data_IF_213738804020
#
_entry.id   IF_213738804020
#
_cell.length_a   1.000
_cell.length_b   1.000
_cell.length_c   1.000
_cell.angle_alpha   90.00
_cell.angle_beta   90.00
_cell.angle_gamma   90.00
#
_symmetry.space_group_name_H-M   'P 1'
#
loop_
_entity.id
_entity.type
_entity.pdbx_description
1 polymer ?
#
# COMPACT_ATOMS: atom_id res chain seq x y z
N UNK A 1 -3.82 28.25 20.19
CA UNK A 1 -3.51 28.93 18.92
C UNK A 1 -1.49 28.92 18.61
N UNK A 2 -1.47 28.05 17.27
CA UNK A 2 -0.04 27.68 16.76
C UNK A 2 0.20 26.52 15.94
N UNK A 3 -1.30 26.25 14.95
CA UNK A 3 -1.02 25.43 13.77
C UNK A 3 0.04 25.74 12.61
N UNK A 4 1.36 25.24 13.25
CA UNK A 4 2.53 25.54 12.21
C UNK A 4 2.10 25.10 11.05
N UNK A 5 1.03 25.75 9.81
CA UNK A 5 1.16 24.91 8.72
C UNK A 5 2.06 25.89 8.04
N UNK A 6 2.98 24.47 7.31
CA UNK A 6 4.03 24.86 6.28
C UNK A 6 3.95 23.31 5.29
N UNK A 7 2.81 23.83 4.38
CA UNK A 7 2.89 22.72 3.20
C UNK A 7 3.73 23.30 1.57
N UNK A 8 4.42 23.84 1.76
CA UNK A 8 4.48 24.56 0.68
C UNK A 8 5.97 25.21 0.99
N UNK A 9 7.01 24.60 1.13
CA UNK A 9 8.33 24.91 1.10
C UNK A 9 9.30 23.97 0.29
N UNK A 10 9.79 24.26 -0.64
CA UNK A 10 11.60 23.74 -1.12
C UNK A 10 11.61 22.82 -0.60
N UNK A 11 12.06 22.90 0.89
CA UNK A 11 13.27 22.56 1.53
C UNK A 11 12.31 20.98 1.98
N UNK A 12 12.77 19.66 2.13
CA UNK A 12 12.61 18.57 2.76
C UNK A 12 12.31 18.50 4.53
N UNK A 13 11.80 19.40 4.97
CA UNK A 13 11.23 19.52 6.11
C UNK A 13 10.10 18.57 6.18
N UNK A 14 10.31 17.48 7.76
CA UNK A 14 8.84 17.11 8.43
C UNK A 14 8.59 17.95 9.87
N UNK A 15 7.31 17.43 10.25
CA UNK A 15 6.94 18.02 11.30
C UNK A 15 7.91 17.86 12.36
N UNK A 16 8.63 16.51 12.41
CA UNK A 16 9.12 16.16 12.88
C UNK A 16 11.17 16.89 13.61
N UNK A 17 11.71 17.09 11.96
CA UNK A 17 12.99 17.88 11.83
C UNK A 17 12.71 19.22 12.20
N UNK A 18 11.47 19.65 11.93
CA UNK A 18 11.18 21.37 12.18
C UNK A 18 10.98 21.32 13.63
N UNK A 19 10.27 20.68 14.63
CA UNK A 19 10.17 20.78 16.08
C UNK A 19 11.62 20.49 16.51
N UNK A 20 13.07 19.53 15.99
CA UNK A 20 13.98 19.61 16.68
C UNK A 20 14.60 21.11 16.21
N UNK A 21 15.02 21.13 15.31
CA UNK A 21 14.93 22.44 15.20
C UNK A 21 14.66 23.49 15.87
N UNK A 22 13.66 23.70 16.10
CA UNK A 22 12.96 25.08 17.42
C UNK A 22 13.18 24.16 18.55
N UNK A 23 13.31 22.70 19.30
CA UNK A 23 13.98 22.87 20.27
C UNK A 23 15.43 23.22 20.14
N UNK A 24 16.60 22.97 19.59
CA UNK A 24 17.62 23.14 19.42
C UNK A 24 18.32 24.49 19.27
N UNK A 25 17.51 25.62 18.56
CA UNK A 25 17.37 26.63 18.90
C UNK A 25 16.81 27.43 19.76
N UNK A 26 16.16 26.82 20.86
CA UNK A 26 15.84 27.49 21.93
C UNK A 26 14.33 27.88 21.79
N UNK A 27 14.05 28.20 21.05
CA UNK A 27 12.81 28.37 20.42
C UNK A 27 11.40 27.96 20.99
N UNK A 28 11.51 26.52 21.56
CA UNK A 28 10.85 25.25 22.41
C UNK A 28 11.47 25.08 23.30
N UNK A 29 11.37 25.25 24.56
CA UNK A 29 11.76 24.87 26.11
C UNK A 29 11.26 23.19 25.49
N UNK A 30 12.78 22.75 26.29
CA UNK A 30 12.71 20.66 25.70
C UNK A 30 11.67 20.62 26.57
N UNK A 31 11.34 21.28 27.95
CA UNK A 31 10.03 20.73 28.63
C UNK A 31 8.49 20.97 28.27
N UNK A 32 8.52 21.66 26.95
CA UNK A 32 7.21 21.83 26.26
C UNK A 32 7.32 21.17 24.88
N UNK A 33 7.80 20.13 25.05
CA UNK A 33 7.45 19.08 24.25
C UNK A 33 6.61 18.04 24.12
N UNK A 34 5.98 18.17 22.95
CA UNK A 34 4.78 17.36 22.49
C UNK A 34 4.72 16.17 23.33
N UNK A 35 3.72 15.13 23.78
CA UNK A 35 3.62 13.67 24.55
C UNK A 35 4.31 12.91 23.04
N UNK A 36 4.23 13.08 21.92
CA UNK A 36 4.19 12.54 20.80
C UNK A 36 5.86 12.30 20.45
N UNK A 37 6.61 13.35 21.01
CA UNK A 37 8.00 13.51 20.62
C UNK A 37 9.20 12.37 20.67
N UNK A 38 8.65 12.13 22.17
CA UNK A 38 9.81 10.57 22.89
C UNK A 38 8.93 9.32 22.11
N UNK A 39 7.86 9.23 21.67
CA UNK A 39 7.73 8.18 21.01
C UNK A 39 8.36 8.00 19.49
N UNK A 40 8.15 9.27 18.44
CA UNK A 40 8.66 9.17 17.88
C UNK A 40 9.96 9.39 17.83
N UNK A 41 10.89 9.71 18.80
CA UNK A 41 12.55 9.66 19.48
C UNK A 41 12.81 8.44 19.37
N UNK A 42 12.04 7.54 19.92
CA UNK A 42 12.47 6.10 19.99
C UNK A 42 12.15 5.25 19.38
N UNK A 43 10.77 5.42 18.64
CA UNK A 43 10.67 4.28 17.58
C UNK A 43 10.25 5.19 16.48
N UNK A 44 11.19 5.71 15.49
CA UNK A 44 11.22 6.35 14.32
C UNK A 44 10.88 5.47 13.65
N UNK A 45 10.08 6.14 12.25
CA UNK A 45 9.16 5.62 11.30
C UNK A 45 10.28 5.08 10.16
N UNK A 46 9.88 3.74 9.66
CA UNK A 46 11.38 3.68 8.71
C UNK A 46 11.60 4.27 7.58
N UNK A 47 10.47 4.95 6.83
CA UNK A 47 10.46 6.37 6.36
C UNK A 47 9.91 7.51 6.46
N UNK A 48 10.90 8.88 6.43
CA UNK A 48 10.32 9.82 7.48
C UNK A 48 9.15 10.61 6.42
N UNK A 49 8.00 11.37 6.98
CA UNK A 49 6.65 11.94 6.56
C UNK A 49 7.56 12.91 5.70
N UNK A 50 7.94 12.82 4.40
CA UNK A 50 8.09 13.83 3.21
C UNK A 50 7.09 14.30 3.08
N UNK A 51 6.73 15.55 2.24
CA UNK A 51 5.37 15.88 1.44
C UNK A 51 5.44 15.31 0.36
N UNK A 52 6.81 15.51 -0.46
CA UNK A 52 6.90 15.46 -1.50
C UNK A 52 7.04 13.91 -1.73
N UNK A 53 6.62 12.94 -1.33
CA UNK A 53 6.91 11.26 -1.13
C UNK A 53 6.65 11.07 -2.55
N UNK A 54 7.77 10.92 -3.27
CA UNK A 54 7.62 9.72 -4.47
C UNK A 54 6.81 8.78 -4.80
N UNK A 55 5.67 8.95 -5.37
CA UNK A 55 4.78 6.95 -5.25
C UNK A 55 5.72 6.13 -6.16
N UNK A 56 5.66 5.10 -5.51
CA UNK A 56 6.35 3.71 -6.44
C UNK A 56 6.05 3.20 -7.33
N UNK A 57 6.35 3.54 -8.27
CA UNK A 57 5.87 3.20 -9.59
C UNK A 57 6.21 0.93 -9.40
N UNK A 58 5.10 0.33 -8.21
CA UNK A 58 5.06 -0.37 -8.78
C UNK A 58 4.16 -1.55 -9.46
N UNK A 59 4.36 -2.34 -10.30
CA UNK A 59 3.59 -2.93 -11.04
C UNK A 59 2.51 -4.21 -9.67
N UNK A 60 1.29 -3.54 -9.85
CA UNK A 60 0.55 -4.32 -8.90
C UNK A 60 -0.15 -5.85 -9.76
N UNK A 61 0.59 -6.81 -9.21
CA UNK A 61 0.19 -8.40 -9.90
C UNK A 61 -1.43 -8.93 -9.27
N UNK A 62 -2.12 -9.60 -9.97
CA UNK A 62 -3.15 -10.00 -9.50
C UNK A 62 -3.11 -11.29 -8.50
N UNK A 63 -3.95 -11.11 -7.49
CA UNK A 63 -3.82 -12.33 -6.76
C UNK A 63 -5.24 -13.01 -6.51
N UNK A 64 -4.43 -14.21 -7.31
CA UNK A 64 -5.20 -15.18 -8.10
C UNK A 64 -4.51 -16.50 -6.59
N UNK A 65 -5.51 -17.20 -6.27
CA UNK A 65 -5.15 -18.91 -5.88
C UNK A 65 -5.48 -20.13 -6.78
N UNK A 66 -4.68 -21.22 -6.29
CA UNK A 66 -4.71 -22.26 -6.91
C UNK A 66 -6.37 -22.45 -7.28
N UNK A 67 -7.42 -22.47 -6.18
CA UNK A 67 -8.81 -22.70 -5.84
C UNK A 67 -9.46 -22.13 -6.81
N UNK A 68 -9.10 -20.41 -6.71
CA UNK A 68 -10.05 -19.79 -7.50
C UNK A 68 -10.58 -20.27 -9.12
N UNK A 69 -10.18 -21.24 -9.47
CA UNK A 69 -10.05 -22.19 -11.01
C UNK A 69 -11.50 -23.16 -10.23
N UNK A 70 -11.37 -23.56 -9.20
CA UNK A 70 -12.42 -24.49 -8.96
C UNK A 70 -13.84 -23.75 -8.62
N UNK A 71 -13.33 -22.57 -7.96
CA UNK A 71 -14.43 -21.68 -7.33
C UNK A 71 -14.99 -21.08 -8.89
N UNK A 72 -14.06 -20.44 -9.82
CA UNK A 72 -14.74 -20.22 -11.19
C UNK A 72 -15.87 -21.50 -11.80
N UNK A 73 -15.36 -22.22 -12.20
CA UNK A 73 -15.78 -23.59 -12.48
C UNK A 73 -17.30 -23.63 -12.33
N UNK A 74 -17.58 -23.77 -10.71
CA UNK A 74 -18.47 -23.94 -10.09
C UNK A 74 -19.60 -22.26 -10.18
N UNK A 75 -19.08 -21.68 -10.00
CA UNK A 75 -19.78 -19.99 -10.39
C UNK A 75 -20.43 -20.15 -12.22
N UNK A 76 -20.11 -20.72 -13.19
CA UNK A 76 -20.30 -20.95 -14.30
C UNK A 76 -21.47 -22.18 -14.07
N UNK A 77 -21.28 -23.25 -13.56
CA UNK A 77 -22.21 -24.46 -13.61
C UNK A 77 -23.47 -23.86 -12.84
N UNK A 78 -22.98 -23.34 -11.39
CA UNK A 78 -24.02 -22.92 -10.54
C UNK A 78 -25.09 -21.69 -10.96
N UNK A 79 -24.63 -21.26 -12.43
CA UNK A 79 -25.19 -19.94 -12.60
C UNK A 79 -25.16 -18.55 -11.80
N UNK A 80 -24.79 -19.02 -10.30
CA UNK A 80 -24.72 -17.72 -9.14
C UNK A 80 -23.19 -16.77 -10.27
N UNK A 81 -24.20 -15.46 -10.30
CA UNK A 81 -23.06 -14.00 -10.76
C UNK A 81 -23.08 -14.17 -9.19
N UNK A 82 -21.83 -14.29 -8.76
CA UNK A 82 -20.69 -13.51 -7.65
C UNK A 82 -20.93 -11.86 -8.05
N UNK A 83 -21.68 -11.09 -7.22
CA UNK A 83 -21.44 -9.48 -7.57
C UNK A 83 -19.75 -9.22 -6.87
N UNK A 84 -18.93 -9.47 -7.46
CA UNK A 84 -17.51 -8.63 -7.51
C UNK A 84 -17.81 -7.27 -8.07
N UNK A 85 -17.75 -6.01 -7.92
CA UNK A 85 -17.99 -4.88 -8.56
C UNK A 85 -16.97 -4.58 -9.95
N UNK A 86 -16.05 -4.99 -9.69
CA UNK A 86 -14.93 -4.51 -10.83
C UNK A 86 -14.21 -5.99 -11.76
N UNK A 87 -14.89 -7.13 -11.88
CA UNK A 87 -14.02 -7.82 -12.48
C UNK A 87 -15.08 -8.88 -12.84
N UNK A 88 -15.38 -9.09 -14.38
CA UNK A 88 -15.99 -9.83 -15.06
C UNK A 88 -15.16 -11.64 -14.43
N UNK A 89 -16.72 -12.89 -14.79
CA UNK A 89 -16.25 -13.77 -14.40
C UNK A 89 -15.00 -14.25 -15.19
N UNK A 90 -15.16 -14.07 -16.73
CA UNK A 90 -14.56 -15.22 -17.59
C UNK A 90 -13.52 -14.81 -17.71
N UNK A 91 -13.07 -13.57 -17.55
CA UNK A 91 -11.50 -12.77 -17.26
C UNK A 91 -10.53 -13.59 -16.12
N UNK A 92 -11.12 -13.58 -15.04
CA UNK A 92 -10.47 -14.35 -14.54
C UNK A 92 -10.36 -15.67 -14.57
N UNK A 93 -10.76 -16.49 -15.18
CA UNK A 93 -10.72 -18.09 -15.86
C UNK A 93 -9.00 -17.60 -16.66
N UNK A 94 -9.20 -16.98 -17.73
CA UNK A 94 -8.25 -16.81 -19.18
C UNK A 94 -6.81 -16.13 -18.16
N UNK A 95 -6.69 -15.38 -17.31
CA UNK A 95 -5.69 -14.96 -16.75
C UNK A 95 -4.75 -16.43 -15.30
N UNK A 96 -6.24 -17.10 -14.82
CA UNK A 96 -5.65 -18.69 -13.86
C UNK A 96 -4.88 -19.31 -14.80
N UNK A 97 -5.45 -19.50 -15.92
CA UNK A 97 -5.05 -20.78 -17.06
C UNK A 97 -3.42 -19.71 -17.54
N UNK A 98 -3.46 -18.78 -17.64
CA UNK A 98 -1.86 -18.21 -18.19
C UNK A 98 -1.13 -18.12 -17.16
N UNK A 99 -1.35 -17.77 -16.19
CA UNK A 99 -0.45 -18.10 -14.89
C UNK A 99 0.39 -19.47 -14.57
N UNK A 100 -1.10 -20.51 -14.97
CA UNK A 100 -0.44 -22.06 -14.41
C UNK A 100 0.21 -22.86 -15.70
N UNK A 101 0.26 -22.26 -17.02
CA UNK A 101 0.76 -22.84 -17.65
C UNK A 101 2.15 -22.22 -18.00
N UNK A 102 2.59 -21.25 -17.44
CA UNK A 102 3.89 -20.04 -17.29
C UNK A 102 4.36 -20.96 -15.89
N UNK A 103 3.95 -21.80 -14.70
CA UNK A 103 4.15 -22.79 -13.78
C UNK A 103 4.32 -24.22 -14.58
N UNK A 104 3.80 -24.45 -16.04
CA UNK A 104 4.43 -25.70 -16.13
C UNK A 104 3.78 -26.96 -16.35
N UNK A 105 2.21 -26.33 -15.38
CA UNK A 105 1.26 -27.46 -15.29
C UNK A 105 0.35 -27.32 -16.69
N UNK A 106 0.23 -28.49 -16.97
CA UNK A 106 -0.90 -28.74 -18.59
C UNK A 106 -2.30 -28.87 -17.73
N UNK A 107 -3.33 -28.51 -17.50
CA UNK A 107 -4.58 -28.84 -17.10
C UNK A 107 -5.24 -29.78 -17.85
N UNK A 108 -5.14 -30.07 -19.19
CA UNK A 108 -5.93 -30.84 -20.13
C UNK A 108 -4.21 -31.04 -21.10
N UNK A 109 -4.14 -33.08 -21.28
CA UNK A 109 -2.83 -33.27 -22.42
C UNK A 109 -3.54 -32.57 -24.42
N UNK A 110 -3.02 -32.44 -24.36
CA UNK A 110 -2.89 -31.57 -26.06
C UNK A 110 -3.64 -32.99 -26.76
N UNK A 111 -4.84 -32.92 -27.07
CA UNK A 111 -5.31 -34.35 -28.40
C UNK A 111 -4.57 -34.17 -29.58
#
# INVERSE_FOLDING_TARGET
MLFIRCSRSGFNLTSFSRLEGLIQNGVIPYEQRPVWYDVYKAFPPKEEPVFNRPIPDKVIRPILYPEDIVRACFMIVSNQKTTHPDLESDQLFSLAENDLQKEGTILYPNN
#
